data_IF_548789325956
#
_entry.id   IF_548789325956
#
_cell.length_a   1.000
_cell.length_b   1.000
_cell.length_c   1.000
_cell.angle_alpha   90.00
_cell.angle_beta   90.00
_cell.angle_gamma   90.00
#
_symmetry.space_group_name_H-M   'P 1'
#
loop_
_entity.id
_entity.type
_entity.pdbx_description
1 polymer ?
#
# COMPACT_ATOMS: atom_id res chain seq x y z
N UNK A 1 12.02 9.34 11.61
CA UNK A 1 11.27 8.74 10.52
C UNK A 1 12.19 7.75 10.38
N UNK A 2 11.50 6.69 10.04
CA UNK A 2 12.12 5.66 9.13
C UNK A 2 11.57 5.61 7.77
N UNK A 3 12.51 5.17 7.09
CA UNK A 3 12.66 5.23 5.36
C UNK A 3 11.74 4.89 4.69
N UNK A 4 11.09 4.65 3.72
CA UNK A 4 9.91 4.46 3.08
C UNK A 4 9.91 2.98 2.64
N UNK A 5 11.08 3.07 2.50
CA UNK A 5 11.84 1.45 1.99
C UNK A 5 11.98 0.76 2.77
N UNK A 6 12.14 0.90 3.98
CA UNK A 6 11.85 -0.13 5.62
C UNK A 6 10.88 -0.55 5.65
N UNK A 7 9.82 0.19 5.27
CA UNK A 7 7.96 -0.35 5.62
C UNK A 7 7.49 -0.67 5.25
N UNK A 8 7.72 -0.80 3.80
CA UNK A 8 7.30 -1.64 2.56
C UNK A 8 8.31 -2.96 2.14
N UNK A 9 7.98 -4.36 2.75
CA UNK A 9 8.83 -4.80 2.58
C UNK A 9 8.32 -5.51 1.03
N UNK A 10 7.11 -6.22 0.43
CA UNK A 10 7.41 -6.81 -0.78
C UNK A 10 5.69 -6.77 -1.18
N UNK A 11 5.44 -6.72 -2.34
CA UNK A 11 3.89 -7.30 -2.80
C UNK A 11 3.81 -8.62 -2.15
N UNK A 12 2.59 -8.56 -2.17
CA UNK A 12 1.23 -10.30 -1.53
C UNK A 12 0.36 -10.48 -2.09
N UNK A 13 1.10 -11.28 -2.87
CA UNK A 13 0.13 -11.93 -4.44
C UNK A 13 -0.03 -13.31 -4.45
N UNK A 14 -1.41 -13.02 -4.62
CA UNK A 14 -2.73 -14.52 -4.41
C UNK A 14 -3.72 -14.28 -5.29
N UNK A 15 -4.65 -15.14 -5.49
CA UNK A 15 -5.91 -14.88 -6.69
C UNK A 15 -6.84 -13.96 -6.00
N UNK A 16 -6.87 -13.84 -4.48
CA UNK A 16 -7.66 -12.70 -3.87
C UNK A 16 -7.10 -11.43 -3.80
N UNK A 17 -5.60 -11.31 -3.99
CA UNK A 17 -4.55 -10.15 -4.27
C UNK A 17 -4.98 -9.46 -5.42
N UNK A 18 -4.78 -10.39 -6.59
CA UNK A 18 -5.78 -9.74 -8.42
C UNK A 18 -7.15 -9.64 -8.17
N UNK A 19 -7.89 -10.26 -7.62
CA UNK A 19 -9.16 -9.68 -7.38
C UNK A 19 -9.63 -8.57 -7.24
N UNK A 20 -8.73 -8.39 -5.84
CA UNK A 20 -8.51 -6.89 -5.30
C UNK A 20 -8.50 -5.83 -5.81
N UNK A 21 -7.29 -5.73 -7.47
CA UNK A 21 -6.53 -5.14 -7.76
C UNK A 21 -7.77 -4.32 -9.15
N UNK A 22 -8.60 -4.78 -9.56
CA UNK A 22 -9.67 -4.61 -10.20
C UNK A 22 -10.46 -3.46 -9.27
N UNK A 23 -10.31 -3.45 -8.15
CA UNK A 23 -11.04 -2.55 -6.95
C UNK A 23 -10.28 -1.53 -6.69
N UNK A 24 -8.98 -1.37 -7.09
CA UNK A 24 -8.16 -0.30 -6.71
C UNK A 24 -7.19 -0.86 -5.41
N UNK A 25 -7.27 -2.08 -4.76
CA UNK A 25 -6.94 -2.43 -3.44
C UNK A 25 -5.59 -3.20 -3.96
N UNK A 26 -4.59 -2.70 -3.44
CA UNK A 26 -3.36 -3.44 -3.55
C UNK A 26 -2.32 -4.28 -1.81
N UNK A 27 -2.10 -5.28 -1.92
CA UNK A 27 -1.69 -5.54 -0.83
C UNK A 27 0.26 -6.08 -0.52
N UNK A 28 0.44 -5.21 0.46
CA UNK A 28 1.83 -5.90 1.05
C UNK A 28 2.16 -5.79 2.00
N UNK A 29 3.11 -7.02 2.29
CA UNK A 29 3.63 -7.22 3.26
C UNK A 29 4.45 -5.95 3.58
N UNK A 30 4.58 -5.69 4.68
CA UNK A 30 5.04 -4.26 5.63
C UNK A 30 5.49 -4.79 6.79
N UNK A 31 6.39 -3.99 7.57
CA UNK A 31 7.28 -4.10 8.48
C UNK A 31 6.23 -4.15 10.08
N UNK A 32 5.98 -5.21 10.75
CA UNK A 32 5.41 -5.45 11.77
C UNK A 32 4.99 -4.51 12.90
N UNK A 33 6.34 -3.52 13.08
CA UNK A 33 6.09 -2.59 14.10
C UNK A 33 5.46 -0.91 13.38
N UNK A 34 5.39 -1.07 11.99
CA UNK A 34 4.89 -0.14 11.22
C UNK A 34 3.56 0.84 11.54
N UNK A 35 2.74 1.91 11.69
CA UNK A 35 1.46 2.24 11.45
C UNK A 35 0.62 2.40 10.30
N UNK A 36 -0.47 2.74 10.63
CA UNK A 36 -1.29 3.05 9.10
C UNK A 36 -0.73 4.05 8.31
N UNK A 37 -0.49 5.34 9.04
CA UNK A 37 0.03 6.57 8.57
C UNK A 37 1.29 6.06 8.11
N UNK A 38 2.27 5.60 8.84
CA UNK A 38 3.27 5.32 8.07
C UNK A 38 3.53 4.55 6.74
N UNK A 39 2.54 3.61 6.53
CA UNK A 39 2.03 2.84 5.42
C UNK A 39 1.90 3.66 4.51
N UNK A 40 0.71 4.52 4.74
CA UNK A 40 0.32 5.44 4.18
C UNK A 40 1.07 7.04 3.52
N UNK A 41 2.05 7.18 4.04
CA UNK A 41 3.03 8.00 3.54
C UNK A 41 4.19 7.24 2.63
N UNK A 42 4.25 6.18 2.85
CA UNK A 42 5.63 5.36 2.36
C UNK A 42 5.35 4.50 1.07
N UNK A 43 3.68 4.22 1.12
CA UNK A 43 3.25 3.90 -0.43
C UNK A 43 2.80 5.05 -1.42
N UNK A 44 2.55 6.57 -0.59
CA UNK A 44 2.25 7.90 -1.59
C UNK A 44 3.17 8.17 -2.26
N UNK A 45 4.99 7.77 -1.58
CA UNK A 45 6.37 8.49 -1.64
C UNK A 45 6.75 7.51 -2.69
N UNK A 46 6.96 6.28 -2.64
CA UNK A 46 6.97 5.00 -3.54
C UNK A 46 6.34 5.09 -4.77
N UNK A 47 5.45 5.03 -4.96
CA UNK A 47 4.90 4.92 -6.01
C UNK A 47 4.17 5.69 -6.49
N UNK A 48 3.86 7.09 -6.29
CA UNK A 48 3.40 8.65 -6.68
C UNK A 48 1.83 8.50 -6.58
N UNK A 49 0.96 7.66 -5.70
CA UNK A 49 -0.27 7.24 -5.81
C UNK A 49 -0.88 8.10 -4.44
N UNK A 50 -2.33 8.19 -5.22
CA UNK A 50 -3.09 9.22 -3.55
C UNK A 50 -3.65 7.59 -2.63
N UNK A 51 -3.68 7.77 -1.64
CA UNK A 51 -3.90 6.44 -1.03
C UNK A 51 -5.42 7.10 0.19
N UNK A 52 -6.47 6.03 -0.40
CA UNK A 52 -7.74 6.55 0.25
C UNK A 52 -7.58 5.98 1.50
N UNK A 53 -7.10 4.60 1.79
CA UNK A 53 -7.48 3.82 3.03
C UNK A 53 -6.67 2.56 3.17
N UNK A 54 -5.89 2.38 4.60
CA UNK A 54 -5.29 1.15 4.53
C UNK A 54 -5.36 0.44 5.74
N UNK A 55 -5.92 -0.98 5.48
CA UNK A 55 -6.30 -1.85 6.24
C UNK A 55 -4.79 -2.88 6.65
N UNK A 56 -4.44 -2.98 7.89
CA UNK A 56 -3.80 -4.25 8.18
C UNK A 56 -4.02 -4.90 8.98
N UNK A 57 -3.40 -6.57 8.58
CA UNK A 57 -3.41 -7.70 9.95
C UNK A 57 -2.38 -8.30 10.01
N UNK A 58 -2.46 -8.31 11.52
CA UNK A 58 -0.99 -8.82 11.96
C UNK A 58 -0.91 -10.76 12.31
N UNK A 59 -0.47 -11.20 11.13
CA UNK A 59 0.09 -12.71 11.08
C UNK A 59 1.28 -13.24 12.16
N UNK A 60 0.56 -14.13 13.00
CA UNK A 60 1.80 -14.67 13.90
C UNK A 60 2.32 -15.81 12.76
N UNK A 61 3.59 -15.77 13.52
CA UNK A 61 4.67 -17.55 13.15
C UNK A 61 3.79 -18.25 12.68
N UNK A 62 3.37 -19.04 11.79
CA UNK A 62 3.34 -20.81 11.84
C UNK A 62 4.12 -21.81 12.29
N UNK A 63 3.95 -22.51 13.75
CA UNK A 63 4.79 -23.54 13.51
C UNK A 63 5.06 -24.63 12.59
N UNK A 64 6.40 -24.83 12.65
CA UNK A 64 7.01 -25.33 11.28
C UNK A 64 8.12 -26.56 12.43
N UNK A 65 8.09 -27.99 11.50
CA UNK A 65 8.87 -28.88 12.16
C UNK A 65 9.63 -29.00 11.10
N UNK A 66 11.30 -28.90 11.39
CA UNK A 66 12.50 -29.60 10.71
C UNK A 66 13.43 -30.59 11.23
N UNK A 67 12.75 -31.80 10.81
CA UNK A 67 13.26 -33.33 11.45
C UNK A 67 12.99 -33.41 13.12
N UNK A 68 13.80 -33.25 13.86
CA UNK A 68 13.76 -33.34 15.60
C UNK A 68 13.64 -31.77 16.02
N UNK A 69 13.72 -30.59 15.34
CA UNK A 69 13.46 -29.83 16.05
C UNK A 69 12.48 -28.65 15.13
N UNK A 70 11.46 -28.11 16.14
CA UNK A 70 10.39 -27.54 16.65
C UNK A 70 10.53 -26.41 16.20
N UNK A 71 10.35 -25.10 15.52
CA UNK A 71 10.18 -23.51 15.56
C UNK A 71 9.06 -22.73 15.40
N UNK A 72 9.57 -21.58 14.74
CA UNK A 72 8.28 -20.86 13.81
C UNK A 72 8.60 -20.09 13.09
N UNK A 73 7.76 -19.86 12.09
CA UNK A 73 8.26 -19.00 10.86
C UNK A 73 8.56 -17.42 11.48
N UNK A 74 8.77 -16.07 10.94
CA UNK A 74 8.65 -15.16 11.27
C UNK A 74 7.32 -14.75 11.20
N UNK A 75 6.85 -13.76 11.95
CA UNK A 75 5.55 -12.53 12.22
C UNK A 75 5.70 -11.97 11.09
N UNK A 76 4.54 -11.30 10.35
CA UNK A 76 4.63 -10.68 9.45
C UNK A 76 3.17 -9.66 9.46
N UNK A 77 3.24 -8.74 8.72
CA UNK A 77 2.14 -8.09 8.73
C UNK A 77 1.45 -7.42 7.34
N UNK A 78 0.26 -8.00 7.36
CA UNK A 78 -0.95 -7.26 5.59
C UNK A 78 -0.94 -6.51 5.73
N UNK A 79 -0.68 -5.43 4.66
CA UNK A 79 -1.37 -4.31 4.74
C UNK A 79 -2.52 -4.24 3.26
N UNK A 80 -3.15 -4.03 3.04
CA UNK A 80 -4.16 -3.91 2.01
C UNK A 80 -4.52 -2.27 1.74
N UNK A 81 -4.23 -1.67 0.66
CA UNK A 81 -3.98 -0.67 0.61
C UNK A 81 -5.19 -0.04 -0.59
N UNK A 82 -6.17 0.95 -0.53
CA UNK A 82 -6.51 1.43 -1.49
C UNK A 82 -6.02 3.00 -1.68
N UNK A 83 -6.21 2.96 -3.40
CA UNK A 83 -5.60 4.10 -3.90
C UNK A 83 -6.92 4.57 -4.64
N UNK A 84 -6.69 5.85 -4.81
CA UNK A 84 -7.64 6.66 -5.76
C UNK A 84 -7.32 6.27 -6.88
N UNK A 85 -8.39 6.20 -7.96
CA UNK A 85 -8.62 5.57 -9.01
C UNK A 85 -8.81 6.71 -10.28
N UNK A 86 -9.63 7.20 -9.59
CA UNK A 86 -10.28 8.58 -10.12
C UNK A 86 -9.47 10.22 -9.68
N UNK A 87 -9.06 10.80 -10.90
CA UNK A 87 -8.36 11.87 -10.35
C UNK A 87 -9.10 12.98 -10.57
N UNK A 88 -10.29 13.37 -9.83
CA UNK A 88 -10.72 14.39 -10.00
C UNK A 88 -10.07 16.06 -9.72
N UNK A 89 -10.33 17.01 -10.82
CA UNK A 89 -9.82 18.11 -10.36
C UNK A 89 -10.68 18.74 -9.25
N UNK A 90 -9.64 19.64 -8.40
CA UNK A 90 -10.27 20.26 -7.63
C UNK A 90 -10.00 21.52 -7.86
N UNK A 91 -11.29 22.19 -7.74
CA UNK A 91 -11.80 23.33 -7.91
C UNK A 91 -11.66 24.72 -7.01
N UNK A 92 -10.96 25.58 -7.08
CA UNK A 92 -10.91 26.79 -5.99
C UNK A 92 -11.42 28.23 -6.39
N UNK A 93 -12.09 28.55 -5.69
CA UNK A 93 -12.01 30.14 -5.62
C UNK A 93 -10.95 31.03 -5.53
N UNK A 94 -10.24 31.90 -6.69
CA UNK A 94 -8.81 32.86 -6.11
C UNK A 94 -9.83 33.44 -5.41
N UNK A 95 -8.66 34.65 -5.04
CA UNK A 95 -9.28 35.98 -4.50
C UNK A 95 -9.91 36.95 -5.13
N UNK A 96 -9.92 36.74 -6.18
CA UNK A 96 -10.98 37.41 -7.25
C UNK A 96 -11.88 36.57 -7.93
N UNK A 97 -12.02 35.76 -7.46
CA UNK A 97 -13.67 35.05 -7.30
C UNK A 97 -13.64 34.15 -8.62
N UNK A 98 -12.31 34.16 -9.25
CA UNK A 98 -12.59 32.99 -10.35
C UNK A 98 -12.33 31.71 -10.27
N UNK A 99 -12.68 30.97 -10.81
CA UNK A 99 -12.51 29.48 -10.35
C UNK A 99 -11.40 28.94 -11.06
N UNK A 100 -10.09 28.36 -10.02
CA UNK A 100 -8.95 27.83 -10.79
C UNK A 100 -9.16 26.75 -10.50
N UNK A 101 -8.88 25.86 -11.55
CA UNK A 101 -8.68 24.77 -11.68
C UNK A 101 -7.21 23.53 -11.80
N UNK A 102 -7.11 22.83 -10.40
CA UNK A 102 -5.63 22.41 -10.61
C UNK A 102 -5.88 20.80 -10.58
N UNK A 103 -5.22 20.31 -11.77
CA UNK A 103 -4.83 18.65 -11.87
C UNK A 103 -3.76 18.00 -11.16
N UNK A 104 -4.43 17.38 -9.61
CA UNK A 104 -3.40 16.53 -9.18
C UNK A 104 -2.57 15.41 -10.50
N UNK A 105 -1.79 15.35 -10.19
CA UNK A 105 -0.71 14.66 -10.85
C UNK A 105 -0.39 13.23 -10.31
N UNK A 106 -1.17 11.78 -9.89
CA UNK A 106 -0.56 10.62 -9.20
C UNK A 106 -1.04 9.31 -10.18
N UNK A 107 -0.34 8.42 -10.50
CA UNK A 107 -1.02 7.12 -10.92
C UNK A 107 -2.11 6.86 -10.49
N UNK A 108 -2.64 6.31 -11.59
CA UNK A 108 -4.27 5.67 -11.00
C UNK A 108 -3.99 4.27 -10.57
N UNK A 109 -2.48 3.08 -11.28
CA UNK A 109 -2.27 2.05 -10.73
C UNK A 109 -0.99 2.09 -10.32
N UNK A 110 -0.98 0.94 -9.76
CA UNK A 110 0.78 0.09 -9.28
C UNK A 110 1.24 -0.81 -9.76
N UNK A 111 1.67 -0.46 -11.38
CA UNK A 111 2.26 -1.06 -12.96
C UNK A 111 2.88 -2.61 -12.54
N UNK A 112 4.02 -1.80 -11.06
CA UNK A 112 4.98 -2.86 -10.52
C UNK A 112 4.30 -4.25 -9.89
N UNK A 113 3.03 -4.20 -9.25
CA UNK A 113 1.90 -4.60 -8.65
C UNK A 113 1.75 -6.00 -9.48
N UNK A 114 2.40 -7.07 -9.90
CA UNK A 114 2.82 -8.32 -10.75
C UNK A 114 3.72 -8.89 -11.38
N UNK A 115 4.27 -8.14 -11.74
CA UNK A 115 5.54 -8.48 -12.75
C UNK A 115 6.58 -8.53 -11.88
N UNK A 116 7.47 -9.99 -12.58
CA UNK A 116 9.00 -10.16 -11.93
C UNK A 116 9.83 -9.34 -12.47
N UNK A 117 11.14 -8.89 -11.41
CA UNK A 117 12.25 -7.53 -11.31
C UNK A 117 12.71 -8.47 -12.86
#
# INVERSE_FOLDING_TARGET
MKLAEDIIIRPYITEKSYENMAQGKYTFIVDPKATKTEIKHAVEKLFNVKVLSVNTVNYKGKEKRLGVHVGRTSKWKKAIVKIDTNPQPVTYLDKEGKPVTVAKKYKTEIEEFGGAQ
#
